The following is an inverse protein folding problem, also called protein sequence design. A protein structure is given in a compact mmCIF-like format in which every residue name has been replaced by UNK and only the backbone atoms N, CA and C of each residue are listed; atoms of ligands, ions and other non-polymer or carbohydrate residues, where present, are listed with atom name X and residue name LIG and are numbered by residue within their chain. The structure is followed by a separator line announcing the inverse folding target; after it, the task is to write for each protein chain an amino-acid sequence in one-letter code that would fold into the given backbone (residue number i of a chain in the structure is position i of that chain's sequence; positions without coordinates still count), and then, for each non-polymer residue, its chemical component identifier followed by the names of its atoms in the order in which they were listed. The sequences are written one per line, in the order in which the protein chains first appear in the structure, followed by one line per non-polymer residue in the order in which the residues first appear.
data_IF_649237367348
#
_entry.id   IF_649237367348
#
_cell.length_a   1.000
_cell.length_b   1.000
_cell.length_c   1.000
_cell.angle_alpha   90.00
_cell.angle_beta   90.00
_cell.angle_gamma   90.00
#
_symmetry.space_group_name_H-M   'P 1'
#
loop_
_entity.id
_entity.type
_entity.pdbx_description
1 polymer ?
#
# COMPACT_ATOMS: atom_id res chain seq x y z
N UNK A 1 -14.30 2.75 -7.17
CA UNK A 1 -14.33 4.65 -7.51
C UNK A 1 -13.98 4.61 -9.45
N UNK A 2 -12.94 3.79 -9.85
CA UNK A 2 -12.63 3.49 -11.20
C UNK A 2 -13.77 3.21 -12.29
N UNK A 3 -14.83 2.82 -11.70
CA UNK A 3 -16.19 2.53 -12.55
C UNK A 3 -17.11 4.21 -13.12
N UNK A 4 -16.70 4.60 -12.38
CA UNK A 4 -17.32 6.20 -12.69
C UNK A 4 -17.08 6.49 -13.54
N UNK A 5 -15.72 6.57 -13.99
CA UNK A 5 -15.24 7.91 -15.27
C UNK A 5 -15.32 6.67 -16.46
N UNK A 6 -15.56 7.36 -17.69
CA UNK A 6 -16.07 6.04 -19.08
C UNK A 6 -14.76 5.80 -19.28
N UNK A 7 -13.25 5.65 -19.08
CA UNK A 7 -12.38 5.27 -19.61
C UNK A 7 -12.22 3.62 -18.94
N UNK A 8 -11.13 3.30 -20.29
CA UNK A 8 -11.35 1.56 -19.97
C UNK A 8 -10.18 1.39 -18.51
N UNK A 9 -10.30 1.48 -17.65
CA UNK A 9 -9.70 0.61 -16.53
C UNK A 9 -9.38 -0.78 -16.33
N UNK A 10 -9.86 -1.11 -17.65
CA UNK A 10 -9.70 -2.57 -17.75
C UNK A 10 -7.93 -3.18 -17.68
N UNK A 11 -6.95 -2.48 -18.14
CA UNK A 11 -5.68 -2.57 -17.75
C UNK A 11 -4.96 -2.49 -16.60
N UNK A 12 -5.59 -1.76 -15.74
CA UNK A 12 -4.64 -1.35 -14.69
C UNK A 12 -6.04 -2.62 -13.58
N UNK A 13 -4.82 -3.00 -12.84
CA UNK A 13 -5.24 -3.97 -11.55
C UNK A 13 -4.51 -4.06 -10.03
N UNK A 14 -5.07 -3.74 -8.83
CA UNK A 14 -4.41 -3.82 -7.83
C UNK A 14 -4.00 -5.24 -6.95
N UNK A 15 -3.05 -5.18 -6.64
CA UNK A 15 -2.23 -6.58 -5.72
C UNK A 15 -1.86 -5.71 -4.58
N UNK A 16 -2.86 -6.16 -3.24
CA UNK A 16 -2.72 -5.79 -1.70
C UNK A 16 -1.32 -6.96 -1.41
N UNK A 17 -0.59 -6.30 -0.82
CA UNK A 17 0.63 -6.95 0.29
C UNK A 17 0.44 -6.78 1.45
N UNK A 18 0.64 -7.55 1.92
CA UNK A 18 0.65 -7.81 3.76
C UNK A 18 1.71 -8.04 3.87
N UNK A 19 2.47 -7.09 5.04
CA UNK A 19 3.91 -7.47 5.30
C UNK A 19 3.65 -7.58 7.03
N UNK A 20 2.82 -7.34 7.73
CA UNK A 20 2.60 -7.64 9.00
C UNK A 20 2.01 -9.35 9.24
N UNK A 21 2.40 -10.09 10.60
CA UNK A 21 1.60 -11.26 10.89
C UNK A 21 0.39 -11.04 11.00
N UNK A 22 -0.36 -9.82 11.53
CA UNK A 22 -1.57 -9.80 11.67
C UNK A 22 -2.27 -9.51 10.19
N UNK A 23 -1.78 -9.10 8.94
CA UNK A 23 -2.61 -9.01 7.71
C UNK A 23 -2.52 -10.58 6.95
N UNK A 24 -2.57 -11.80 7.92
CA UNK A 24 -2.50 -12.97 7.31
C UNK A 24 -3.99 -13.28 7.33
N UNK A 25 -5.07 -12.24 8.37
CA UNK A 25 -6.07 -12.59 8.45
C UNK A 25 -7.25 -12.02 7.30
N UNK A 26 -6.79 -10.67 6.88
CA UNK A 26 -7.10 -10.09 5.58
C UNK A 26 -6.90 -11.15 4.39
N UNK A 27 -5.40 -11.64 4.31
CA UNK A 27 -5.41 -12.05 3.41
C UNK A 27 -5.79 -13.85 3.25
N UNK A 28 -6.74 -14.40 4.26
CA UNK A 28 -7.36 -15.47 4.33
C UNK A 28 -8.75 -15.31 4.06
N UNK A 29 -9.27 -13.99 4.48
CA UNK A 29 -10.53 -13.36 4.42
C UNK A 29 -10.93 -13.27 2.38
N UNK A 30 -10.18 -12.41 2.12
CA UNK A 30 -9.96 -12.13 0.97
C UNK A 30 -9.86 -13.43 0.01
N UNK A 31 -9.27 -13.85 0.25
CA UNK A 31 -8.59 -15.33 -0.55
C UNK A 31 -10.24 -16.44 -0.70
N UNK A 32 -10.70 -16.61 0.56
CA UNK A 32 -12.12 -17.26 0.71
C UNK A 32 -13.25 -16.74 0.07
N UNK A 33 -12.81 -15.69 -0.74
CA UNK A 33 -14.04 -14.29 -1.33
C UNK A 33 -13.69 -13.97 -2.70
N UNK A 34 -12.88 -15.01 -3.20
CA UNK A 34 -12.00 -14.41 -4.68
C UNK A 34 -11.67 -12.61 -4.46
N UNK A 35 -11.14 -12.41 -3.35
CA UNK A 35 -10.70 -10.64 -3.23
C UNK A 35 -11.92 -9.59 -3.35
N UNK A 36 -12.98 -10.46 -3.52
CA UNK A 36 -14.40 -9.37 -3.41
C UNK A 36 -14.72 -9.27 -2.39
N UNK A 37 -15.14 -8.23 -2.07
CA UNK A 37 -15.51 -6.91 -0.88
C UNK A 37 -16.55 -6.51 -0.76
N UNK A 38 -17.57 -6.14 0.51
CA UNK A 38 -18.56 -5.35 0.45
C UNK A 38 -17.89 -4.10 0.88
N UNK A 39 -18.00 -2.81 0.21
CA UNK A 39 -18.16 -1.42 0.77
C UNK A 39 -19.45 -0.88 0.92
N UNK A 40 -19.65 -0.31 2.26
CA UNK A 40 -20.68 0.04 3.03
C UNK A 40 -20.58 1.76 3.40
N UNK A 41 -21.29 2.74 1.94
CA UNK A 41 -21.30 4.18 2.56
C UNK A 41 -22.37 4.18 3.62
N UNK A 42 -21.86 4.79 4.80
CA UNK A 42 -23.01 5.42 5.27
C UNK A 42 -23.03 6.56 5.49
N UNK A 43 -24.55 6.81 4.96
CA UNK A 43 -24.90 8.27 4.70
C UNK A 43 -25.49 8.82 6.62
N UNK A 44 -25.13 10.04 6.31
CA UNK A 44 -25.93 10.87 7.33
C UNK A 44 -27.39 10.70 7.41
N UNK A 45 -28.30 10.38 8.82
CA UNK A 45 -29.74 10.03 8.40
C UNK A 45 -29.93 8.29 8.52
N UNK A 46 -28.96 7.39 8.41
CA UNK A 46 -28.72 6.20 8.89
C UNK A 46 -29.16 5.47 7.59
N UNK A 47 -29.02 6.04 6.52
CA UNK A 47 -29.21 5.29 4.91
C UNK A 47 -27.70 4.64 4.86
N UNK A 48 -28.14 3.47 4.25
CA UNK A 48 -26.63 2.57 4.00
C UNK A 48 -26.47 2.70 2.66
N UNK A 49 -25.48 2.25 1.53
CA UNK A 49 -25.39 2.37 -0.15
C UNK A 49 -24.63 1.53 0.34
N UNK A 50 -24.67 -0.38 0.06
CA UNK A 50 -23.59 -1.23 -0.33
C UNK A 50 -22.89 -1.08 -1.91
N UNK A 51 -21.72 -1.81 -2.19
CA UNK A 51 -20.98 -1.85 -3.75
C UNK A 51 -19.88 -3.25 -3.15
N UNK A 52 -19.94 -3.83 -4.19
CA UNK A 52 -19.47 -5.02 -4.13
C UNK A 52 -18.11 -4.64 -5.45
N UNK A 53 -17.00 -4.17 -4.34
CA UNK A 53 -16.06 -3.96 -4.89
C UNK A 53 -14.69 -5.18 -5.23
N UNK A 54 -14.45 -5.14 -6.51
CA UNK A 54 -13.78 -6.42 -6.94
C UNK A 54 -12.31 -5.60 -7.79
N UNK A 55 -11.30 -4.48 -7.59
CA UNK A 55 -10.62 -3.87 -8.09
C UNK A 55 -9.19 -4.80 -7.28
N UNK A 56 -9.30 -5.44 -6.17
CA UNK A 56 -8.00 -6.31 -5.89
C UNK A 56 -8.03 -7.74 -6.66
N UNK A 57 -7.18 -8.12 -7.46
CA UNK A 57 -7.09 -9.13 -8.50
C UNK A 57 -6.10 -10.28 -7.51
N UNK A 58 -5.63 -9.93 -6.82
CA UNK A 58 -4.44 -10.58 -5.95
C UNK A 58 -4.69 -10.09 -4.27
N UNK A 59 -3.89 -10.68 -3.73
CA UNK A 59 -3.38 -10.41 -2.10
C UNK A 59 -1.75 -11.56 -1.90
N UNK A 60 -1.14 -10.71 -1.59
CA UNK A 60 0.24 -11.13 -1.72
C UNK A 60 0.41 -11.11 0.30
N UNK A 61 1.14 -12.10 0.98
CA UNK A 61 1.34 -12.47 2.06
C UNK A 61 3.33 -12.24 2.42
N UNK A 62 3.96 -11.32 2.93
CA UNK A 62 5.12 -11.20 2.15
C UNK A 62 5.92 -12.46 3.36
N UNK A 63 5.52 -12.31 4.65
CA UNK A 63 5.94 -13.52 5.43
C UNK A 63 5.82 -15.00 5.17
N UNK A 64 5.01 -15.03 3.88
CA UNK A 64 5.18 -16.54 3.81
C UNK A 64 6.01 -16.80 2.29
N UNK A 65 6.28 -15.77 1.92
CA UNK A 65 7.22 -15.56 0.41
C UNK A 65 7.55 -14.33 -0.16
N UNK A 66 8.72 -13.48 0.84
CA UNK A 66 9.20 -12.61 0.23
C UNK A 66 9.50 -12.22 -1.15
N UNK A 67 9.77 -13.38 -1.98
CA UNK A 67 10.73 -13.22 -3.43
C UNK A 67 9.41 -13.33 -4.43
N UNK A 68 7.94 -13.41 -3.90
CA UNK A 68 6.97 -13.85 -4.84
C UNK A 68 6.55 -12.10 -4.59
N UNK A 69 6.86 -11.18 -3.70
CA UNK A 69 6.54 -9.67 -3.76
C UNK A 69 7.65 -9.18 -4.62
N UNK A 70 8.81 -9.38 -4.02
CA UNK A 70 9.98 -8.75 -4.89
C UNK A 70 9.74 -9.25 -6.36
N UNK A 71 9.27 -10.23 -7.13
CA UNK A 71 9.20 -10.40 -7.97
C UNK A 71 8.39 -9.50 -8.91
N UNK A 72 6.85 -9.35 -8.07
CA UNK A 72 6.05 -8.65 -8.70
C UNK A 72 6.50 -7.31 -8.47
N UNK A 73 7.37 -6.72 -7.93
CA UNK A 73 7.33 -5.35 -7.11
C UNK A 73 8.40 -4.91 -8.75
N UNK A 74 9.41 -6.07 -8.92
CA UNK A 74 10.45 -5.57 -10.30
C UNK A 74 9.78 -6.18 -11.27
N UNK A 75 9.15 -6.57 -11.54
CA UNK A 75 7.98 -6.90 -12.71
C UNK A 75 7.66 -5.59 -13.73
N UNK A 76 7.97 -5.35 -14.97
CA UNK A 76 8.05 -4.34 -15.72
C UNK A 76 6.60 -3.93 -15.74
N UNK A 77 5.28 -5.15 -15.61
CA UNK A 77 4.23 -4.14 -15.30
C UNK A 77 3.65 -3.62 -14.22
N UNK A 78 4.67 -3.65 -13.53
CA UNK A 78 4.33 -3.26 -11.74
C UNK A 78 5.28 -1.32 -12.07
N UNK A 79 3.83 -0.83 -11.92
CA UNK A 79 4.69 0.96 -12.26
C UNK A 79 4.43 1.70 -11.29
N UNK A 80 3.44 1.28 -10.03
CA UNK A 80 3.31 2.31 -8.74
C UNK A 80 2.89 1.41 -7.95
N UNK A 81 3.49 1.66 -6.79
CA UNK A 81 3.47 1.08 -5.76
C UNK A 81 2.85 2.56 -4.46
N UNK A 82 1.54 1.91 -4.05
CA UNK A 82 1.15 2.94 -3.17
C UNK A 82 1.16 2.69 -1.40
N UNK A 83 1.69 3.37 -0.73
CA UNK A 83 1.77 2.90 0.25
C UNK A 83 0.89 3.75 1.60
N UNK A 84 0.19 2.67 2.43
CA UNK A 84 -0.58 3.01 3.70
C UNK A 84 -0.18 2.41 4.83
N UNK A 85 1.35 2.57 5.50
CA UNK A 85 1.74 2.41 6.71
C UNK A 85 1.88 2.47 7.57
N UNK A 86 1.09 4.09 7.79
CA UNK A 86 1.07 4.89 8.73
C UNK A 86 1.82 5.86 9.24
N UNK A 87 1.99 7.23 9.91
CA UNK A 87 3.03 7.78 9.83
C UNK A 87 4.55 7.07 10.91
N UNK A 88 4.14 6.08 11.34
CA UNK A 88 5.31 5.35 12.11
C UNK A 88 5.89 4.53 11.54
N UNK A 89 5.12 4.11 10.41
CA UNK A 89 5.99 3.38 9.35
C UNK A 89 7.39 3.62 8.18
N UNK A 90 7.32 4.79 7.71
CA UNK A 90 8.41 5.77 7.17
C UNK A 90 9.56 5.69 8.08
N UNK A 91 9.95 5.41 9.15
CA UNK A 91 10.96 5.04 10.14
C UNK A 91 11.68 6.52 10.09
N UNK A 92 10.93 7.76 9.96
CA UNK A 92 11.25 8.78 10.36
C UNK A 92 11.19 9.91 11.12
N UNK A 93 11.43 10.72 11.85
CA UNK A 93 11.60 11.28 12.76
C UNK A 93 10.93 12.83 12.79
N UNK A 94 9.83 12.84 13.62
CA UNK A 94 8.46 13.91 13.41
C UNK A 94 9.46 15.25 13.40
N UNK A 95 9.94 15.08 14.53
CA UNK A 95 10.49 16.47 14.91
C UNK A 95 11.62 16.89 14.17
N UNK A 96 12.56 16.25 13.68
CA UNK A 96 14.23 15.96 12.77
C UNK A 96 13.71 16.32 11.19
N UNK A 97 12.25 14.94 11.07
CA UNK A 97 12.68 14.70 9.54
C UNK A 97 13.53 13.56 9.40
N UNK A 98 14.40 13.27 10.06
CA UNK A 98 15.62 12.37 10.02
C UNK A 98 15.07 10.93 9.49
N UNK A 99 16.00 10.14 9.08
CA UNK A 99 15.56 8.85 8.90
C UNK A 99 16.46 8.04 9.98
N UNK A 100 16.11 7.07 10.50
CA UNK A 100 16.06 6.11 11.72
C UNK A 100 17.01 5.14 10.96
N UNK A 101 18.29 5.51 11.04
CA UNK A 101 19.30 4.58 10.45
C UNK A 101 19.31 3.03 11.48
N UNK A 102 19.43 3.39 13.14
CA UNK A 102 19.26 2.23 13.78
C UNK A 102 18.00 1.48 13.49
N UNK A 103 16.93 1.61 13.01
CA UNK A 103 16.01 0.92 13.49
C UNK A 103 15.89 -0.81 13.12
N UNK A 104 15.91 -1.22 13.74
CA UNK A 104 16.13 -2.95 13.68
C UNK A 104 15.64 -3.33 12.54
N UNK A 105 14.83 -3.23 11.67
CA UNK A 105 13.92 -3.66 10.55
C UNK A 105 14.78 -3.04 9.63
N UNK A 106 15.48 -1.35 9.72
CA UNK A 106 16.25 -0.99 8.55
C UNK A 106 17.32 -1.49 8.58
N UNK A 107 18.09 -1.88 9.54
CA UNK A 107 19.74 -2.28 9.96
C UNK A 107 19.41 -3.33 9.44
N UNK A 108 18.37 -4.27 9.48
CA UNK A 108 18.41 -5.81 8.59
C UNK A 108 18.10 -5.38 7.67
N UNK A 109 17.09 -5.16 6.83
CA UNK A 109 16.89 -4.89 5.18
C UNK A 109 18.30 -4.56 4.59
N UNK A 110 19.32 -3.50 5.35
CA UNK A 110 20.39 -3.34 4.72
C UNK A 110 21.57 -4.34 4.65
N UNK A 111 21.13 -5.40 5.59
CA UNK A 111 22.17 -6.12 5.28
C UNK A 111 21.61 -7.75 5.04
N UNK A 112 20.46 -7.83 4.47
CA UNK A 112 20.03 -8.87 4.33
C UNK A 112 18.52 -8.42 2.81
N UNK A 113 19.30 -7.44 2.03
CA UNK A 113 18.09 -7.30 0.84
C UNK A 113 17.56 -7.97 0.33
N UNK A 114 17.95 -9.26 0.34
CA UNK A 114 17.49 -10.31 -0.43
C UNK A 114 16.05 -10.53 0.23
N UNK A 115 16.08 -10.41 1.45
CA UNK A 115 14.93 -11.31 2.70
C UNK A 115 14.21 -9.98 3.16
N UNK A 116 14.10 -8.70 2.78
CA UNK A 116 13.66 -7.78 3.47
C UNK A 116 12.05 -7.39 4.62
N UNK A 117 12.19 -7.22 5.34
CA UNK A 117 11.22 -6.90 6.50
C UNK A 117 10.29 -5.62 6.38
N UNK A 118 10.78 -4.56 5.60
CA UNK A 118 10.28 -3.68 6.04
C UNK A 118 9.40 -3.65 4.48
N UNK A 119 8.55 -2.32 3.80
CA UNK A 119 7.84 -1.63 2.84
C UNK A 119 9.44 -0.92 2.13
N UNK A 120 9.93 -0.29 2.94
CA UNK A 120 11.12 0.65 2.41
C UNK A 120 12.05 -0.64 1.74
N UNK A 121 11.94 -1.70 2.74
CA UNK A 121 13.66 -2.65 2.35
C UNK A 121 13.04 -3.45 1.08
N UNK A 122 11.37 -3.24 0.58
CA UNK A 122 10.59 -3.98 -0.08
C UNK A 122 11.32 -3.37 -1.81
N UNK A 123 11.20 -2.64 -1.29
CA UNK A 123 10.88 -1.43 -2.44
C UNK A 123 12.04 -0.31 -2.89
N UNK A 124 13.21 -0.93 -2.00
CA UNK A 124 14.76 -0.43 -2.51
C UNK A 124 15.23 -1.77 -3.17
N UNK A 125 15.10 -2.66 -2.52
CA UNK A 125 15.53 -4.29 -3.65
C UNK A 125 14.96 -4.64 -5.12
N UNK A 126 13.44 -4.26 -4.76
CA UNK A 126 13.11 -3.86 -5.98
C UNK A 126 13.15 -3.19 -7.19
N UNK A 127 13.84 -2.22 -6.75
CA UNK A 127 14.51 -0.86 -7.92
C UNK A 127 15.87 -1.11 -7.79
N UNK A 128 16.68 -1.79 -7.44
CA UNK A 128 17.88 -2.66 -7.66
C UNK A 128 17.89 -3.14 -8.45
N UNK A 129 17.19 -4.06 -8.54
CA UNK A 129 16.70 -5.39 -9.46
C UNK A 129 15.90 -4.39 -10.85
N UNK A 130 15.36 -3.91 -10.97
CA UNK A 130 14.88 -3.20 -12.05
C UNK A 130 15.66 -2.32 -12.80
N UNK A 131 17.06 -1.92 -11.81
CA UNK A 131 18.10 -0.72 -12.26
C UNK A 131 18.70 -1.84 -13.02
N UNK A 132 19.26 -3.05 -12.69
CA UNK A 132 20.21 -4.08 -13.45
C UNK A 132 19.41 -4.59 -14.14
N UNK A 133 18.07 -4.93 -14.38
CA UNK A 133 17.79 -5.61 -15.31
C UNK A 133 17.20 -4.35 -16.24
N UNK A 134 18.01 -3.56 -16.38
CA UNK A 134 16.96 -2.41 -17.10
C UNK A 134 15.81 -1.90 -17.27
N UNK A 135 14.96 -2.03 -16.43
CA UNK A 135 13.61 -1.45 -16.23
C UNK A 135 13.49 -0.16 -15.48
N UNK A 136 12.35 0.60 -16.59
CA UNK A 136 12.21 1.70 -15.83
C UNK A 136 11.98 1.47 -14.22
N UNK A 137 12.09 2.61 -13.46
CA UNK A 137 11.75 2.97 -12.19
C UNK A 137 10.28 2.55 -12.07
N UNK A 138 9.60 2.63 -10.65
CA UNK A 138 8.79 2.70 -10.10
C UNK A 138 8.31 3.96 -9.85
N UNK A 139 6.96 4.31 -9.41
CA UNK A 139 6.11 5.69 -8.95
C UNK A 139 6.09 5.36 -7.37
N UNK A 140 6.36 5.77 -6.45
CA UNK A 140 5.99 5.52 -4.71
C UNK A 140 5.70 6.39 -4.41
N UNK A 141 4.25 6.03 -4.00
CA UNK A 141 3.11 7.37 -3.90
C UNK A 141 2.73 7.02 -2.47
N UNK A 142 2.67 7.90 -1.23
CA UNK A 142 1.80 7.51 -0.38
C UNK A 142 0.83 8.25 -0.15
N UNK A 143 0.35 7.26 0.39
CA UNK A 143 -1.86 7.80 0.49
C UNK A 143 -2.04 7.65 2.02
N UNK A 144 -0.68 8.02 2.79
CA UNK A 144 -1.14 8.46 4.10
C UNK A 144 -1.14 9.61 4.33
N UNK A 145 -2.18 10.22 5.13
CA UNK A 145 -2.60 11.50 5.59
C UNK A 145 -1.22 12.06 7.12
N UNK A 146 -0.21 12.12 5.68
CA UNK A 146 1.01 12.61 6.34
C UNK A 146 1.18 14.05 5.90
N UNK A 147 1.59 15.25 6.28
CA UNK A 147 2.33 16.34 5.49
C UNK A 147 3.20 15.94 5.01
N UNK A 148 3.57 16.77 3.43
CA UNK A 148 4.77 16.38 2.58
C UNK A 148 4.77 14.81 2.25
N UNK A 149 3.88 13.79 2.02
CA UNK A 149 4.14 12.07 2.26
C UNK A 149 4.85 12.00 1.50
N UNK A 150 5.17 12.53 0.22
CA UNK A 150 6.04 12.10 -0.80
C UNK A 150 7.20 12.38 -0.72
N UNK A 151 7.42 13.09 0.25
CA UNK A 151 8.93 13.81 0.91
C UNK A 151 9.35 12.82 2.01
N UNK A 152 8.18 12.52 2.18
CA UNK A 152 8.73 11.33 3.64
C UNK A 152 9.17 10.12 2.66
N UNK A 153 8.42 9.24 2.14
CA UNK A 153 8.83 8.08 1.43
C UNK A 153 9.80 8.55 0.73
N UNK A 154 10.32 9.90 -0.29
CA UNK A 154 11.61 9.65 -1.03
C UNK A 154 12.53 9.69 0.41
N UNK A 155 12.34 10.45 1.26
CA UNK A 155 13.46 10.42 2.76
C UNK A 155 13.61 8.83 3.26
N UNK A 156 12.31 8.27 3.55
CA UNK A 156 12.27 6.86 3.60
C UNK A 156 13.31 5.81 2.75
N UNK A 157 12.76 5.84 1.46
CA UNK A 157 13.95 5.00 0.32
C UNK A 157 14.92 5.19 0.19
N UNK A 158 15.48 6.53 0.15
CA UNK A 158 16.72 7.13 -0.35
C UNK A 158 17.88 6.66 0.94
N UNK A 159 17.52 6.85 2.18
CA UNK A 159 18.04 6.65 3.07
C UNK A 159 18.51 5.17 3.31
N UNK A 160 17.24 4.44 3.56
CA UNK A 160 17.45 2.77 3.13
C UNK A 160 18.20 2.54 2.13
N UNK A 161 18.45 2.92 1.17
CA UNK A 161 19.22 2.12 0.22
C UNK A 161 20.84 2.80 0.43
N UNK A 162 20.91 4.20 0.61
CA UNK A 162 22.43 4.84 1.39
C UNK A 162 23.19 3.89 2.56
N UNK A 163 22.19 3.28 3.14
CA UNK A 163 22.93 1.95 4.25
C UNK A 163 23.64 1.30 3.47
N UNK A 164 23.07 0.70 2.45
CA UNK A 164 23.79 -0.44 2.02
C UNK A 164 24.76 -0.40 0.74
N UNK A 165 24.26 0.72 -0.18
CA UNK A 165 24.12 0.75 -1.55
C UNK A 165 24.17 2.42 -2.17
N UNK A 166 25.10 3.83 -1.45
CA UNK A 166 25.41 4.82 -1.70
C UNK A 166 24.63 4.89 -3.43
N UNK A 167 25.55 4.22 -4.13
CA UNK A 167 24.90 4.83 -6.06
C UNK A 167 24.15 4.45 -5.81
N UNK A 168 22.83 3.12 -5.48
CA UNK A 168 21.76 2.88 -5.77
C UNK A 168 21.26 4.37 -5.28
N UNK A 169 21.23 4.89 -4.17
CA UNK A 169 20.57 5.66 -3.74
C UNK A 169 20.58 6.71 -4.07
N UNK A 170 21.66 7.37 -4.90
CA UNK A 170 21.90 8.40 -5.93
C UNK A 170 20.30 8.00 -7.14
N UNK A 171 20.63 6.85 -7.74
CA UNK A 171 19.90 6.62 -8.66
C UNK A 171 18.77 6.90 -8.55
N UNK A 172 17.97 6.30 -7.49
CA UNK A 172 16.74 6.63 -7.13
C UNK A 172 16.53 7.84 -6.64
N UNK A 173 16.81 8.56 -6.17
CA UNK A 173 16.91 10.34 -5.82
C UNK A 173 16.33 10.89 -7.13
N UNK A 174 17.15 10.69 -8.48
CA UNK A 174 17.42 10.87 -9.51
C UNK A 174 16.40 10.79 -10.52
N UNK A 175 15.83 8.99 -10.00
CA UNK A 175 15.00 8.50 -11.26
C UNK A 175 13.16 8.16 -10.70
N UNK A 176 13.12 8.30 -9.69
CA UNK A 176 12.22 7.33 -8.91
C UNK A 176 11.38 9.16 -8.37
N UNK A 177 10.05 8.38 -8.95
CA UNK A 177 9.09 9.86 -9.17
C UNK A 177 8.23 9.16 -7.08
N UNK A 178 8.09 10.15 -6.57
CA UNK A 178 7.60 10.62 -5.22
C UNK A 178 6.52 11.65 -5.26
N UNK A 179 5.44 11.38 -5.93
CA UNK A 179 4.54 12.47 -5.44
C UNK A 179 3.55 12.31 -4.03
N UNK A 180 3.09 13.59 -3.73
CA UNK A 180 2.46 13.69 -2.80
C UNK A 180 0.97 13.69 -2.98
N UNK A 181 0.38 13.04 -1.98
CA UNK A 181 -0.96 12.79 -1.75
C UNK A 181 -1.65 13.45 -0.72
N UNK A 182 -2.70 13.89 -1.02
CA UNK A 182 -3.67 14.13 -0.22
C UNK A 182 -5.36 12.91 0.00
N UNK A 183 -5.30 12.33 0.87
CA UNK A 183 -6.59 11.01 0.82
C UNK A 183 -7.40 11.57 2.14
N UNK A 184 -8.08 11.63 1.68
CA UNK A 184 -9.37 12.04 2.85
C UNK A 184 -10.86 11.06 2.43
N UNK A 185 -11.05 9.95 3.49
CA UNK A 185 -12.39 9.33 3.73
C UNK A 185 -11.92 8.78 4.46
N UNK A 186 -13.18 9.21 5.63
CA UNK A 186 -13.08 8.41 6.94
C UNK A 186 -13.62 6.94 6.67
N UNK A 187 -12.44 5.56 6.94
CA UNK A 187 -13.14 4.45 7.15
C UNK A 187 -12.70 3.68 8.06
N UNK A 188 -13.58 4.03 9.20
CA UNK A 188 -13.43 3.33 10.62
C UNK A 188 -13.30 2.26 10.52
N UNK A 189 -12.58 1.15 12.09
CA UNK A 189 -12.55 0.03 11.80
C UNK A 189 -13.76 -0.81 11.54
N UNK A 190 -14.22 -1.89 10.94
CA UNK A 190 -15.43 -2.82 11.05
C UNK A 190 -16.07 -3.35 12.33
N UNK A 191 -17.13 -3.38 12.44
CA UNK A 191 -17.41 -3.81 13.67
C UNK A 191 -18.42 -5.59 13.65
N UNK A 192 -18.33 -6.31 14.62
CA UNK A 192 -18.98 -6.94 14.53
C UNK A 192 -20.39 -6.68 14.38
N UNK A 193 -20.98 -5.79 15.11
CA UNK A 193 -22.37 -4.98 14.21
C UNK A 193 -22.83 -4.50 13.03
N UNK A 194 -21.67 -4.40 12.57
CA UNK A 194 -21.59 -3.76 10.89
C UNK A 194 -22.07 -5.10 10.24
N UNK A 195 -21.18 -6.09 10.61
CA UNK A 195 -21.22 -7.40 9.97
C UNK A 195 -22.43 -8.07 10.16
N UNK A 196 -23.42 -8.32 10.97
CA UNK A 196 -24.35 -8.41 11.39
C UNK A 196 -25.44 -7.70 10.79
N UNK A 197 -25.55 -6.39 10.72
CA UNK A 197 -26.45 -5.70 10.03
C UNK A 197 -26.11 -5.59 8.13
N UNK A 198 -24.98 -5.96 7.78
CA UNK A 198 -24.27 -6.17 6.45
C UNK A 198 -25.99 -7.53 5.99
N UNK A 199 -25.51 -8.28 6.73
CA UNK A 199 -26.05 -10.03 6.53
C UNK A 199 -27.20 -9.66 7.07
N UNK A 200 -28.06 -9.37 7.67
CA UNK A 200 -29.48 -8.79 8.33
C UNK A 200 -29.75 -8.61 7.08
N UNK A 201 -29.27 -7.40 6.33
CA UNK A 201 -30.34 -6.35 5.88
C UNK A 201 -30.13 -6.90 3.98
N UNK A 202 -28.82 -7.62 3.89
CA UNK A 202 -28.66 -7.58 2.35
C UNK A 202 -28.47 -8.86 2.18
N UNK A 203 -28.58 -9.81 3.09
CA UNK A 203 -28.11 -11.50 3.27
C UNK A 203 -26.82 -11.79 2.51
N UNK A 204 -25.96 -11.11 2.83
CA UNK A 204 -24.09 -10.87 2.55
C UNK A 204 -23.71 -11.82 3.17
N UNK A 205 -22.88 -12.78 3.41
CA UNK A 205 -21.65 -13.00 3.66
C UNK A 205 -20.95 -12.74 3.59
N UNK A 206 -19.75 -11.83 4.40
CA UNK A 206 -18.74 -11.38 3.83
C UNK A 206 -17.37 -11.04 5.22
N UNK A 207 -16.59 -11.77 4.60
CA UNK A 207 -15.60 -12.15 5.64
C UNK A 207 -14.72 -10.92 6.05
N UNK A 208 -14.36 -9.83 4.83
CA UNK A 208 -13.74 -8.33 4.83
C UNK A 208 -14.57 -7.30 4.63
N UNK A 209 -15.84 -7.25 5.28
CA UNK A 209 -16.88 -5.84 4.69
C UNK A 209 -15.83 -4.45 5.05
N UNK A 210 -16.10 -3.56 4.45
CA UNK A 210 -15.46 -2.27 5.10
C UNK A 210 -16.47 -0.96 5.34
N UNK A 211 -16.65 -0.29 5.79
CA UNK A 211 -17.56 0.51 6.12
C UNK A 211 -16.94 1.76 6.25
N UNK A 212 -17.31 3.07 5.48
CA UNK A 212 -16.67 4.04 5.45
C UNK A 212 -18.02 5.07 5.31
N UNK A 213 -17.58 6.57 5.03
CA UNK A 213 -18.26 7.71 4.85
C UNK A 213 -18.57 7.98 2.98
N UNK A 214 -19.65 8.39 2.62
CA UNK A 214 -19.53 8.66 1.43
C UNK A 214 -18.88 9.58 0.46
N UNK A 215 -18.21 10.19 1.39
CA UNK A 215 -17.06 11.05 1.19
C UNK A 215 -16.02 10.59 0.72
N UNK A 216 -14.91 11.43 -0.51
CA UNK A 216 -14.09 11.03 -1.13
C UNK A 216 -13.14 11.64 -1.78
N UNK A 217 -11.98 11.71 -0.85
CA UNK A 217 -10.97 13.01 -1.47
C UNK A 217 -9.59 12.03 -2.58
N UNK A 218 -9.31 12.67 -3.11
CA UNK A 218 -7.73 12.18 -3.72
C UNK A 218 -7.30 12.80 -4.59
N UNK A 219 -6.26 13.65 -4.13
CA UNK A 219 -5.67 14.96 -5.10
C UNK A 219 -4.09 14.72 -5.07
N UNK A 220 -3.47 14.43 -6.03
CA UNK A 220 -1.82 13.96 -6.38
C UNK A 220 -1.45 15.15 -6.78
N UNK A 221 0.06 15.93 -6.02
CA UNK A 221 0.46 16.75 -6.61
C UNK A 221 1.43 16.20 -8.32
N UNK A 222 1.45 16.88 -8.90
CA UNK A 222 1.88 17.28 -10.17
C UNK A 222 3.31 17.46 -10.39
#
# INVERSE_FOLDING_TARGET
AAAAAGGSCLEWGICGVGLLPEDARMRDALASQNHLYTLVLKHPGGLRDPAVIGSIHNYLFAPDDPEVVLALLSAPTTRIVSLTVTEGGYNVDDATAAFRTEAPGAVHDAEHPGEPTTAFGYIVEALRRRREAGIAPLTVMSCDNLPGNGKAARTAVVCQAAMSNPELADWIDGNVAFPSCMVDRITPRTTRADVAELRRALGVEDAWPVVCEPFTQWVIED
#
